data_IF_102604560402
#
_entry.id   IF_102604560402
#
_cell.length_a   1.000
_cell.length_b   1.000
_cell.length_c   1.000
_cell.angle_alpha   90.00
_cell.angle_beta   90.00
_cell.angle_gamma   90.00
#
_symmetry.space_group_name_H-M   'P 1'
#
loop_
_entity.id
_entity.type
_entity.pdbx_description
1 polymer ?
#
# COMPACT_ATOMS: atom_id res chain seq x y z
N UNK A 1 28.21 -4.08 -7.64
CA UNK A 1 26.81 -3.27 -6.62
C UNK A 1 25.90 -2.53 -7.42
N UNK A 2 26.11 -1.88 -8.67
CA UNK A 2 24.98 -1.02 -9.41
C UNK A 2 23.60 -1.86 -9.51
N UNK A 3 24.00 -2.92 -10.21
CA UNK A 3 23.06 -3.97 -10.20
C UNK A 3 22.20 -4.02 -9.31
N UNK A 4 22.83 -4.17 -8.04
CA UNK A 4 21.70 -4.34 -6.97
C UNK A 4 20.59 -3.47 -6.42
N UNK A 5 21.61 -2.10 -6.07
CA UNK A 5 20.74 -1.10 -6.03
C UNK A 5 19.65 -0.25 -7.14
N UNK A 6 19.75 -1.02 -8.58
CA UNK A 6 18.57 -0.87 -9.55
C UNK A 6 17.29 -1.74 -9.46
N UNK A 7 17.94 -2.96 -8.57
CA UNK A 7 16.61 -4.11 -8.25
C UNK A 7 16.19 -3.13 -7.31
N UNK A 8 16.49 -2.58 -5.98
CA UNK A 8 16.11 -1.64 -5.09
C UNK A 8 15.10 -0.69 -5.16
N UNK A 9 15.89 0.30 -6.60
CA UNK A 9 15.26 1.05 -7.05
C UNK A 9 14.34 1.69 -7.51
N UNK A 10 13.88 0.26 -8.57
CA UNK A 10 12.83 -0.02 -9.30
C UNK A 10 11.65 0.25 -8.69
N UNK A 11 11.41 -0.68 -8.04
CA UNK A 11 9.84 -0.65 -7.28
C UNK A 11 10.06 -0.20 -6.35
N UNK A 12 10.66 0.55 -5.46
CA UNK A 12 10.35 1.68 -4.44
C UNK A 12 10.58 2.80 -5.36
N UNK A 13 10.92 3.19 -6.58
CA UNK A 13 10.59 4.70 -6.87
C UNK A 13 8.92 4.20 -7.61
N UNK A 14 8.81 3.22 -7.55
CA UNK A 14 8.04 3.65 -8.67
C UNK A 14 6.41 3.70 -7.43
N UNK A 15 6.89 2.83 -6.72
CA UNK A 15 5.43 3.05 -5.53
C UNK A 15 5.53 4.45 -5.02
N UNK A 16 6.75 5.19 -4.87
CA UNK A 16 6.94 6.94 -4.33
C UNK A 16 6.16 7.64 -5.37
N UNK A 17 6.40 7.37 -6.62
CA UNK A 17 6.25 8.18 -7.90
C UNK A 17 4.53 8.15 -7.95
N UNK A 18 3.61 6.78 -7.79
CA UNK A 18 2.52 6.35 -7.69
C UNK A 18 1.86 7.13 -6.10
N UNK A 19 2.24 7.36 -5.57
CA UNK A 19 1.99 7.43 -3.74
C UNK A 19 1.94 8.91 -4.15
N UNK A 20 2.75 9.97 -5.09
CA UNK A 20 2.90 11.30 -4.75
C UNK A 20 1.96 11.66 -6.23
N UNK A 21 2.08 10.61 -7.02
CA UNK A 21 0.82 11.50 -7.91
C UNK A 21 -0.88 10.89 -7.49
N UNK A 22 -1.10 10.34 -6.59
CA UNK A 22 -2.19 10.46 -5.90
C UNK A 22 -1.87 11.16 -5.07
N UNK A 23 -1.23 11.94 -4.39
CA UNK A 23 -1.19 13.39 -3.63
C UNK A 23 -1.55 14.45 -4.34
N UNK A 24 -0.45 14.24 -5.75
CA UNK A 24 -0.95 15.47 -6.31
C UNK A 24 -2.31 15.61 -7.00
N UNK A 25 -3.08 14.44 -7.19
CA UNK A 25 -4.45 14.61 -7.63
C UNK A 25 -5.53 15.27 -7.27
N UNK A 26 -5.40 15.90 -5.55
CA UNK A 26 -6.50 16.49 -4.88
C UNK A 26 -7.25 15.73 -4.39
N UNK A 27 -7.29 14.39 -4.46
CA UNK A 27 -8.47 13.83 -4.44
C UNK A 27 -8.52 12.86 -3.37
N UNK A 28 -9.22 12.98 -2.25
CA UNK A 28 -8.96 11.77 -1.66
C UNK A 28 -9.25 10.46 -1.65
N UNK A 29 -8.20 9.63 -1.77
CA UNK A 29 -8.46 8.41 -2.09
C UNK A 29 -8.54 7.53 -1.19
N UNK A 30 -9.75 6.88 -1.10
CA UNK A 30 -9.97 5.44 0.13
C UNK A 30 -9.96 3.98 -0.66
N UNK A 31 -8.80 2.92 -0.17
CA UNK A 31 -8.19 1.89 -0.72
C UNK A 31 -8.71 0.88 0.54
N UNK A 32 -8.52 -0.41 0.64
CA UNK A 32 -8.60 -1.67 1.57
C UNK A 32 -7.37 -1.32 2.09
N UNK A 33 -7.40 -2.20 3.21
CA UNK A 33 -5.93 -2.20 3.62
C UNK A 33 -5.11 -3.41 3.22
N UNK A 34 -5.30 -4.58 2.47
CA UNK A 34 -5.17 -5.80 2.28
C UNK A 34 -4.33 -4.82 0.76
N UNK A 35 -4.81 -3.94 -0.51
CA UNK A 35 -4.12 -3.50 -1.39
C UNK A 35 -3.07 -2.64 -1.01
N UNK A 36 -3.22 -1.83 0.35
CA UNK A 36 -2.07 -0.93 0.61
C UNK A 36 -0.67 -1.82 1.08
N UNK A 37 -1.14 -2.85 2.03
CA UNK A 37 0.24 -3.77 2.65
C UNK A 37 0.66 -4.22 1.06
N UNK A 38 0.12 -4.88 -0.04
CA UNK A 38 -0.12 -5.44 -0.96
C UNK A 38 1.67 -4.57 -1.93
N UNK A 39 0.96 -3.41 -2.20
CA UNK A 39 0.66 -2.33 -2.63
C UNK A 39 2.79 -1.91 -2.19
N UNK A 40 2.41 -1.67 -0.28
CA UNK A 40 4.02 -1.61 0.06
C UNK A 40 4.67 -2.94 0.05
N UNK A 41 4.38 -3.94 -0.04
CA UNK A 41 5.09 -5.35 -0.30
C UNK A 41 5.84 -5.03 -1.66
N UNK A 42 4.93 -4.71 -2.76
CA UNK A 42 5.76 -4.56 -3.73
C UNK A 42 7.04 -3.29 -4.02
N UNK A 43 6.73 -2.94 -3.28
CA UNK A 43 7.53 -1.82 -3.17
C UNK A 43 8.96 -2.27 -2.69
N UNK A 44 8.86 -2.70 -1.45
CA UNK A 44 10.21 -3.16 -0.90
C UNK A 44 10.55 -4.55 -1.57
N UNK A 45 9.87 -5.35 -2.34
CA UNK A 45 10.16 -6.58 -3.08
C UNK A 45 11.70 -6.43 -3.61
N UNK A 46 12.58 -5.64 -3.95
CA UNK A 46 13.75 -4.99 -3.91
C UNK A 46 14.98 -5.22 -2.70
N UNK A 47 14.28 -4.74 -2.02
CA UNK A 47 15.20 -4.63 -0.78
C UNK A 47 15.09 -6.27 -0.12
N UNK A 48 13.63 -6.83 -0.47
CA UNK A 48 13.74 -8.28 0.10
C UNK A 48 14.48 -9.05 -1.13
N UNK A 49 14.64 -8.71 -2.18
CA UNK A 49 15.45 -9.50 -3.18
C UNK A 49 16.80 -9.89 -2.47
N UNK A 50 17.40 -8.35 -2.25
CA UNK A 50 18.63 -8.10 -2.64
C UNK A 50 19.49 -8.21 -1.20
N UNK A 51 18.32 -8.02 -0.04
CA UNK A 51 18.97 -8.46 1.09
C UNK A 51 19.03 -9.85 1.91
N UNK A 52 17.60 -9.80 2.40
CA UNK A 52 17.50 -11.30 2.78
C UNK A 52 17.40 -12.51 1.80
N UNK A 53 16.93 -12.00 0.69
CA UNK A 53 16.77 -13.10 -0.42
C UNK A 53 18.02 -14.12 -0.71
N UNK A 54 19.45 -12.72 -0.43
CA UNK A 54 20.97 -13.69 -1.35
C UNK A 54 20.98 -14.30 0.47
N UNK A 55 20.55 -14.02 1.78
CA UNK A 55 20.93 -14.51 2.73
C UNK A 55 20.25 -15.94 3.16
N UNK A 56 18.86 -15.86 2.82
CA UNK A 56 18.08 -17.33 2.68
C UNK A 56 18.27 -18.31 1.19
N UNK A 57 18.85 -18.03 0.45
CA UNK A 57 19.67 -18.48 -0.52
C UNK A 57 19.90 -19.93 -0.37
N UNK A 58 19.34 -20.59 -0.28
CA UNK A 58 19.24 -22.55 0.24
C UNK A 58 20.65 -22.99 -0.85
N UNK A 59 21.69 -22.63 -0.68
CA UNK A 59 22.28 -23.81 -1.46
C UNK A 59 22.44 -25.00 -2.24
N UNK A 60 21.92 -25.53 -1.21
CA UNK A 60 21.30 -27.22 -1.50
C UNK A 60 20.26 -27.11 -2.32
N UNK A 61 19.35 -26.04 -2.31
CA UNK A 61 18.37 -26.14 -3.34
C UNK A 61 18.39 -25.52 -5.22
N UNK A 62 19.50 -24.70 -4.67
CA UNK A 62 19.84 -24.09 -6.08
C UNK A 62 20.82 -24.89 -7.08
N UNK A 63 21.62 -26.00 -5.96
CA UNK A 63 22.72 -27.50 -6.93
C UNK A 63 21.40 -28.04 -7.70
N UNK A 64 19.73 -28.76 -6.96
CA UNK A 64 18.71 -29.40 -7.21
C UNK A 64 17.94 -28.56 -8.55
N UNK A 65 17.82 -27.07 -8.29
CA UNK A 65 16.85 -26.28 -8.87
C UNK A 65 17.51 -25.52 -10.07
N UNK A 66 18.83 -25.00 -9.91
CA UNK A 66 19.69 -24.18 -11.13
C UNK A 66 18.70 -22.52 -11.04
N UNK A 67 18.49 -22.26 -12.03
CA UNK A 67 18.00 -21.05 -12.34
C UNK A 67 16.20 -20.62 -12.07
N UNK A 68 15.55 -22.30 -11.64
CA UNK A 68 13.96 -22.25 -11.34
C UNK A 68 14.04 -22.19 -9.85
N UNK A 69 15.20 -22.05 -9.07
CA UNK A 69 15.07 -21.77 -7.75
C UNK A 69 14.20 -20.20 -7.91
N UNK A 70 14.57 -18.92 -8.57
CA UNK A 70 14.21 -17.96 -8.61
C UNK A 70 12.91 -17.39 -8.64
N UNK A 71 11.71 -18.00 -9.37
CA UNK A 71 10.60 -18.44 -9.41
C UNK A 71 10.25 -18.75 -8.78
N UNK A 72 10.52 -19.95 -7.75
CA UNK A 72 10.02 -20.32 -6.75
C UNK A 72 9.79 -20.00 -5.23
N UNK A 73 11.23 -18.99 -5.07
CA UNK A 73 11.45 -17.75 -4.16
C UNK A 73 10.44 -16.74 -4.56
N UNK A 74 9.96 -16.03 -5.72
CA UNK A 74 8.98 -15.77 -5.56
C UNK A 74 7.47 -15.92 -5.56
N UNK A 75 7.04 -16.65 -5.79
CA UNK A 75 6.78 -17.49 -5.71
C UNK A 75 6.25 -17.76 -4.01
N UNK A 76 7.11 -18.14 -3.40
CA UNK A 76 7.01 -18.06 -1.70
C UNK A 76 6.49 -17.11 -1.17
N UNK A 77 7.30 -16.41 -1.76
CA UNK A 77 7.10 -14.20 -1.35
C UNK A 77 5.94 -14.13 -1.23
N UNK A 78 5.30 -14.09 -3.05
CA UNK A 78 4.18 -13.54 -2.93
C UNK A 78 2.94 -14.56 -1.93
N UNK A 79 2.78 -15.84 -1.46
CA UNK A 79 2.58 -16.64 -0.84
C UNK A 79 2.36 -16.35 0.75
N UNK A 80 3.41 -15.80 1.02
CA UNK A 80 3.92 -14.83 2.13
C UNK A 80 3.09 -13.66 2.31
N UNK A 81 3.40 -12.45 1.11
CA UNK A 81 2.29 -11.30 1.41
C UNK A 81 1.02 -12.02 1.05
N UNK A 82 0.63 -12.52 0.92
CA UNK A 82 -0.91 -12.85 0.63
C UNK A 82 -1.24 -13.37 2.13
N UNK A 83 -0.44 -14.57 2.69
CA UNK A 83 -0.89 -14.69 3.72
C UNK A 83 -0.84 -13.66 4.87
N UNK A 84 0.11 -12.84 4.58
CA UNK A 84 0.19 -11.18 5.76
C UNK A 84 -0.97 -10.66 4.98
N UNK A 85 -1.46 -10.29 4.01
CA UNK A 85 -2.93 -9.50 3.85
C UNK A 85 -4.03 -10.06 4.16
N UNK A 86 -4.49 -12.01 4.44
CA UNK A 86 -5.49 -12.55 5.21
C UNK A 86 -5.49 -12.73 6.24
N UNK A 87 -4.09 -12.43 7.04
CA UNK A 87 -4.37 -12.35 8.59
C UNK A 87 -4.45 -10.99 8.93
N UNK A 88 -4.28 -9.74 8.45
CA UNK A 88 -4.70 -8.54 8.44
C UNK A 88 -6.36 -8.45 8.84
N UNK A 89 -6.33 -8.19 10.03
CA UNK A 89 -8.01 -7.91 9.63
C UNK A 89 -8.36 -6.71 8.81
N UNK A 90 -9.83 -6.70 8.53
CA UNK A 90 -9.89 -5.56 7.09
C UNK A 90 -10.26 -4.17 7.72
N UNK A 91 -9.55 -3.49 7.06
CA UNK A 91 -9.43 -1.85 7.02
C UNK A 91 -9.73 -1.56 5.95
N UNK A 92 -10.15 0.11 6.14
CA UNK A 92 -10.19 0.98 4.84
C UNK A 92 -9.11 2.07 5.14
N UNK A 93 -8.25 2.20 4.55
CA UNK A 93 -7.02 2.99 4.45
C UNK A 93 -7.46 4.55 3.71
N UNK A 94 -7.68 5.96 4.01
CA UNK A 94 -7.84 6.88 3.46
C UNK A 94 -6.65 7.77 3.00
N UNK A 95 -6.08 8.04 2.06
CA UNK A 95 -5.20 9.17 1.74
C UNK A 95 -5.78 10.66 1.15
N UNK A 96 -5.03 11.90 1.49
CA UNK A 96 -4.70 12.73 0.91
C UNK A 96 -6.00 13.72 1.75
N UNK A 97 -6.14 13.70 3.07
CA UNK A 97 -7.18 14.19 4.10
C UNK A 97 -6.43 15.37 4.27
N UNK A 98 -5.05 15.36 5.42
CA UNK A 98 -4.60 16.90 6.29
C UNK A 98 -6.02 16.59 6.79
N UNK A 99 -6.39 18.14 6.82
CA UNK A 99 -6.75 19.00 7.93
C UNK A 99 -8.72 18.49 7.97
N UNK A 100 -9.02 17.74 6.60
CA UNK A 100 -10.56 17.88 6.36
C UNK A 100 -11.20 16.73 7.13
N UNK A 101 -12.49 17.34 7.25
CA UNK A 101 -12.49 16.24 8.54
C UNK A 101 -13.32 15.01 8.40
N UNK A 102 -12.74 13.71 8.34
CA UNK A 102 -13.03 12.66 7.95
C UNK A 102 -14.51 11.76 8.83
N UNK A 103 -14.47 12.33 9.17
CA UNK A 103 -15.75 11.91 10.89
C UNK A 103 -17.21 12.27 9.75
N UNK A 104 -17.29 13.63 9.05
CA UNK A 104 -18.84 14.08 8.57
C UNK A 104 -19.11 13.24 7.51
N UNK A 105 -18.03 12.84 6.35
CA UNK A 105 -18.06 11.79 5.69
C UNK A 105 -18.46 10.36 5.45
N UNK A 106 -17.58 10.27 6.64
CA UNK A 106 -17.79 8.60 7.44
C UNK A 106 -19.30 8.56 8.05
N UNK A 107 -19.83 9.33 8.10
CA UNK A 107 -20.60 9.07 8.87
C UNK A 107 -22.23 9.45 8.25
N UNK A 108 -22.04 9.76 7.01
CA UNK A 108 -22.82 9.94 5.66
C UNK A 108 -22.84 8.70 5.14
N UNK A 109 -21.69 8.18 5.14
CA UNK A 109 -21.99 6.75 4.17
C UNK A 109 -22.13 5.67 4.91
N UNK A 110 -22.09 5.92 6.83
CA UNK A 110 -22.71 4.52 7.49
C UNK A 110 -24.21 4.74 7.31
N UNK A 111 -24.63 6.35 7.17
CA UNK A 111 -26.24 6.48 7.47
C UNK A 111 -27.05 5.74 5.90
N UNK A 112 -25.89 6.05 4.42
CA UNK A 112 -26.45 5.40 3.80
C UNK A 112 -26.89 3.77 3.75
N UNK A 113 -26.01 3.44 4.93
CA UNK A 113 -26.16 1.87 4.80
C UNK A 113 -26.86 1.75 6.22
N UNK A 114 -26.86 2.16 7.11
CA UNK A 114 -28.28 2.00 8.27
C UNK A 114 -28.48 3.52 8.89
N UNK A 115 -29.74 4.31 8.78
CA UNK A 115 -30.08 5.22 8.83
C UNK A 115 -30.06 5.89 10.26
N UNK A 116 -30.08 4.29 11.34
CA UNK A 116 -29.86 5.05 12.67
C UNK A 116 -28.11 5.13 13.15
N UNK A 117 -27.23 5.64 12.26
CA UNK A 117 -26.09 5.69 12.78
C UNK A 117 -25.80 6.78 13.74
N UNK A 118 -24.92 6.65 14.14
CA UNK A 118 -24.26 7.91 15.58
C UNK A 118 -23.06 8.01 15.64
N UNK A 119 -22.88 9.19 15.66
CA UNK A 119 -21.28 9.82 15.86
C UNK A 119 -21.23 9.84 17.48
N UNK A 120 -20.16 9.04 17.99
CA UNK A 120 -20.18 9.61 19.47
C UNK A 120 -19.05 10.45 19.76
N UNK A 121 -19.08 11.59 19.98
CA UNK A 121 -17.56 12.62 19.48
C UNK A 121 -16.92 12.71 20.53
N UNK A 122 -17.37 11.95 21.40
CA UNK A 122 -16.10 11.65 22.49
C UNK A 122 -15.32 10.69 22.47
N UNK A 123 -15.60 9.60 21.59
CA UNK A 123 -14.57 8.73 21.28
C UNK A 123 -13.63 8.22 19.89
N UNK A 124 -14.63 9.40 19.56
CA UNK A 124 -14.47 9.05 17.54
C UNK A 124 -15.21 8.09 17.28
N UNK A 125 -15.91 7.00 17.79
CA UNK A 125 -16.26 5.98 17.33
C UNK A 125 -17.63 6.41 16.18
N UNK A 126 -18.18 5.45 15.33
CA UNK A 126 -19.72 5.78 14.47
C UNK A 126 -20.33 4.00 15.03
N UNK A 127 -20.86 4.49 15.39
CA UNK A 127 -22.21 3.15 15.97
C UNK A 127 -23.12 3.00 14.88
N UNK A 128 -23.47 1.61 14.35
CA UNK A 128 -24.59 1.22 13.92
C UNK A 128 -25.65 0.35 14.52
N UNK A 129 -26.27 0.79 14.87
CA UNK A 129 -27.30 0.27 15.65
C UNK A 129 -27.83 -0.32 15.36
N UNK A 130 -28.46 -0.49 13.99
CA UNK A 130 -29.30 -1.73 13.46
C UNK A 130 -28.51 -2.90 12.55
N UNK A 131 -27.25 -2.57 12.57
CA UNK A 131 -26.18 -3.92 12.37
C UNK A 131 -25.70 -4.37 13.28
N UNK A 132 -25.22 -3.62 15.13
CA UNK A 132 -24.97 -3.73 15.75
C UNK A 132 -23.10 -3.64 15.60
N UNK A 133 -22.79 -2.91 14.71
CA UNK A 133 -21.43 -2.30 14.61
C UNK A 133 -20.77 -1.15 15.09
N UNK A 134 -19.63 -0.82 15.52
CA UNK A 134 -18.83 -0.03 15.43
C UNK A 134 -17.53 0.22 14.78
N UNK A 135 -17.82 1.67 13.81
CA UNK A 135 -16.46 1.59 13.60
C UNK A 135 -15.00 2.37 14.35
N UNK A 136 -13.91 2.32 13.96
CA UNK A 136 -13.08 3.31 14.92
C UNK A 136 -12.37 4.14 13.97
N UNK A 137 -12.42 5.31 14.00
CA UNK A 137 -11.97 6.29 12.88
C UNK A 137 -10.56 6.55 13.71
N UNK A 138 -8.89 5.97 13.22
CA UNK A 138 -7.82 6.08 13.55
C UNK A 138 -7.34 7.44 12.68
N UNK A 139 -6.89 8.55 12.91
CA UNK A 139 -6.34 9.12 12.27
C UNK A 139 -4.39 8.73 13.00
N UNK A 140 -3.52 9.20 11.39
CA UNK A 140 -2.05 8.89 12.07
C UNK A 140 -1.56 10.20 12.08
N UNK A 141 -0.49 10.52 13.21
CA UNK A 141 0.10 11.38 13.26
C UNK A 141 0.65 12.71 12.23
N UNK A 142 0.88 12.29 10.94
CA UNK A 142 1.03 12.99 9.66
C UNK A 142 0.03 13.73 9.34
N UNK A 143 -1.12 13.59 9.96
CA UNK A 143 -2.63 14.46 9.39
C UNK A 143 -3.25 13.36 8.35
N UNK A 144 -2.20 13.70 7.51
CA UNK A 144 -2.79 13.01 6.12
C UNK A 144 -3.55 11.47 5.49
N UNK A 145 -3.49 10.82 6.62
CA UNK A 145 -4.10 9.15 6.40
C UNK A 145 -4.71 8.98 7.57
N UNK A 146 -5.73 8.26 7.48
CA UNK A 146 -6.77 7.73 8.38
C UNK A 146 -6.84 6.14 8.10
N UNK A 147 -7.02 5.32 9.25
CA UNK A 147 -7.47 4.20 8.88
C UNK A 147 -8.60 3.88 9.58
N UNK A 148 -9.85 3.08 8.53
CA UNK A 148 -11.30 3.12 9.65
C UNK A 148 -11.34 1.52 9.61
N UNK A 149 -11.27 1.69 11.29
CA UNK A 149 -11.34 -0.19 11.63
C UNK A 149 -12.41 -0.59 12.50
N UNK A 150 -13.30 -2.15 12.31
CA UNK A 150 -13.68 -2.32 12.91
C UNK A 150 -13.94 -2.77 14.15
N UNK A 151 -14.38 -2.62 15.12
CA UNK A 151 -14.15 -3.41 16.64
C UNK A 151 -14.34 -4.86 16.63
N UNK A 152 -15.51 -5.57 15.91
CA UNK A 152 -16.32 -6.73 15.99
C UNK A 152 -15.56 -7.31 14.70
N UNK A 153 -15.83 -8.43 14.71
CA UNK A 153 -14.79 -9.85 13.75
C UNK A 153 -15.39 -10.07 13.28
N UNK A 154 -17.37 -10.86 13.10
CA UNK A 154 -18.10 -11.33 12.38
C UNK A 154 -18.70 -10.52 11.66
N UNK A 155 -18.09 -9.89 10.40
CA UNK A 155 -18.63 -9.76 9.23
C UNK A 155 -19.23 -9.74 8.00
N UNK A 156 -20.32 -9.27 7.31
CA UNK A 156 -20.42 -10.12 6.14
C UNK A 156 -19.78 -9.44 5.19
N UNK A 157 -18.99 -9.76 4.20
CA UNK A 157 -17.88 -9.51 3.54
C UNK A 157 -18.52 -7.94 2.88
N UNK A 158 -19.71 -8.08 2.32
CA UNK A 158 -20.31 -7.49 1.61
C UNK A 158 -20.64 -6.28 2.03
N UNK A 159 -20.66 -5.72 3.43
CA UNK A 159 -20.53 -4.59 4.07
C UNK A 159 -19.10 -3.98 4.11
N UNK A 160 -17.93 -4.28 3.74
CA UNK A 160 -16.70 -3.88 3.01
C UNK A 160 -16.91 -3.02 2.10
N UNK A 161 -17.29 -3.78 1.56
CA UNK A 161 -17.60 -3.49 -0.45
C UNK A 161 -18.32 -2.10 -0.28
N UNK A 162 -19.35 -1.85 0.17
CA UNK A 162 -20.81 -1.35 0.55
C UNK A 162 -20.00 -0.49 1.06
N UNK A 163 -19.34 -0.33 2.52
CA UNK A 163 -18.74 0.90 2.96
C UNK A 163 -17.68 1.74 2.16
N UNK A 164 -16.84 0.94 1.68
CA UNK A 164 -15.56 1.49 0.72
C UNK A 164 -16.50 2.15 -0.62
N UNK A 165 -17.72 2.08 -1.34
CA UNK A 165 -18.20 2.19 -2.53
C UNK A 165 -18.68 3.44 -1.98
N UNK A 166 -19.14 3.73 -0.58
CA UNK A 166 -20.36 4.92 -0.29
C UNK A 166 -19.24 5.66 0.66
N UNK A 167 -18.50 5.53 1.03
CA UNK A 167 -17.28 6.45 1.39
C UNK A 167 -16.52 6.64 0.65
N UNK A 168 -16.22 6.37 -0.73
CA UNK A 168 -15.46 6.76 -2.24
C UNK A 168 -16.26 7.53 -2.37
N UNK A 169 -17.78 7.68 -2.35
CA UNK A 169 -18.87 8.76 -3.34
C UNK A 169 -18.43 9.72 -2.47
N UNK A 170 -19.03 9.72 -0.70
CA UNK A 170 -18.95 10.83 0.03
C UNK A 170 -17.58 11.82 0.13
N UNK A 171 -16.89 10.81 0.17
CA UNK A 171 -15.27 11.89 -0.09
C UNK A 171 -14.70 12.64 -0.98
N UNK A 172 -14.99 12.07 -2.09
CA UNK A 172 -14.72 12.72 -3.35
C UNK A 172 -15.71 13.78 -3.46
N UNK A 173 -16.94 14.07 -2.41
CA UNK A 173 -16.97 15.84 -2.50
C UNK A 173 -16.48 16.81 -1.41
N UNK A 174 -15.32 16.09 -0.55
CA UNK A 174 -14.49 16.62 0.07
C UNK A 174 -13.54 17.20 -0.52
N UNK A 175 -12.46 18.81 -0.26
CA UNK A 175 -11.24 19.19 -0.62
C UNK A 175 -10.74 18.82 0.35
N UNK A 176 -9.63 17.87 -1.03
CA UNK A 176 -8.21 16.99 -0.21
C UNK A 176 -7.45 18.57 0.12
N UNK A 177 -6.71 17.47 1.10
CA UNK A 177 -5.42 18.25 1.58
C UNK A 177 -4.09 18.27 0.89
N UNK A 178 -3.16 18.98 1.76
CA UNK A 178 -1.70 20.06 0.86
C UNK A 178 -1.12 18.43 -0.58
N UNK A 179 -0.53 19.92 -1.13
CA UNK A 179 0.05 19.41 -2.24
C UNK A 179 1.23 19.17 -2.00
N UNK A 180 2.10 19.95 -1.04
CA UNK A 180 3.52 19.90 -1.04
C UNK A 180 4.05 18.48 -0.83
N UNK A 181 3.53 17.63 -0.36
CA UNK A 181 3.90 16.01 -0.03
C UNK A 181 4.09 15.21 -1.00
N UNK A 182 3.20 15.65 -1.95
CA UNK A 182 2.52 14.94 -2.65
C UNK A 182 3.83 15.09 -3.91
N UNK A 183 4.12 16.29 -4.22
CA UNK A 183 4.98 16.85 -4.52
C UNK A 183 6.59 15.97 -4.22
N UNK A 184 7.07 16.40 -3.25
CA UNK A 184 7.97 15.47 -2.66
C UNK A 184 7.85 13.82 -2.96
N UNK A 185 7.26 13.18 -2.23
CA UNK A 185 7.22 11.84 -2.79
C UNK A 185 7.41 11.47 -4.25
N UNK A 186 6.48 12.29 -5.44
CA UNK A 186 6.41 12.22 -6.56
C UNK A 186 7.90 12.78 -7.40
N UNK A 187 8.31 13.47 -6.93
CA UNK A 187 9.74 13.96 -7.14
C UNK A 187 10.87 13.09 -7.07
N UNK A 188 11.11 12.34 -5.62
CA UNK A 188 12.00 11.49 -5.11
C UNK A 188 11.77 10.34 -5.83
N UNK A 189 10.37 9.80 -5.99
CA UNK A 189 10.24 8.64 -7.30
C UNK A 189 10.68 8.80 -8.32
N UNK A 190 10.35 10.49 -9.18
CA UNK A 190 10.89 10.31 -10.83
C UNK A 190 12.83 10.36 -10.78
N UNK A 191 13.24 10.85 -9.50
CA UNK A 191 14.99 10.84 -9.20
C UNK A 191 14.83 9.87 -9.42
N UNK A 192 14.56 8.55 -8.25
CA UNK A 192 14.99 7.00 -8.32
C UNK A 192 14.92 6.47 -9.42
N UNK A 193 13.81 6.69 -9.91
CA UNK A 193 13.64 6.28 -11.56
C UNK A 193 14.65 6.78 -12.99
N UNK A 194 14.88 8.01 -12.33
CA UNK A 194 15.53 8.30 -13.60
C UNK A 194 17.10 8.46 -13.34
N UNK A 195 17.31 7.76 -11.89
CA UNK A 195 18.60 7.62 -12.02
C UNK A 195 18.69 6.02 -12.69
N UNK A 196 17.83 5.19 -11.92
CA UNK A 196 17.60 3.51 -12.69
C UNK A 196 17.85 3.93 -13.98
N UNK A 197 17.33 4.32 -14.80
CA UNK A 197 17.23 4.82 -16.40
C UNK A 197 18.42 5.24 -16.95
N UNK A 198 19.25 6.02 -16.06
CA UNK A 198 20.31 6.59 -16.71
C UNK A 198 21.43 5.43 -16.87
N UNK A 199 21.23 4.91 -15.15
CA UNK A 199 22.52 4.26 -15.39
C UNK A 199 22.07 2.72 -16.48
N UNK A 200 20.71 2.17 -16.73
CA UNK A 200 20.74 1.16 -17.66
C UNK A 200 21.23 1.69 -19.08
N UNK A 201 21.13 2.82 -19.46
CA UNK A 201 21.56 3.56 -20.73
C UNK A 201 23.07 3.78 -20.67
N UNK A 202 23.47 4.23 -19.72
CA UNK A 202 25.31 4.26 -19.62
C UNK A 202 26.25 2.90 -19.45
N UNK A 203 25.46 2.20 -18.70
CA UNK A 203 26.45 0.95 -18.37
C UNK A 203 25.30 -0.42 -19.05
N UNK A 204 24.69 -0.71 -20.31
CA UNK A 204 23.79 -1.82 -20.27
C UNK A 204 24.63 -2.82 -20.46
N UNK A 205 25.67 -3.38 -20.33
CA UNK A 205 26.87 -4.05 -20.60
C UNK A 205 26.89 -4.62 -19.25
N UNK A 206 27.30 -3.88 -18.14
CA UNK A 206 27.98 -4.25 -16.66
C UNK A 206 26.70 -4.70 -15.80
N UNK A 207 25.23 -4.13 -16.30
CA UNK A 207 23.66 -4.33 -15.73
C UNK A 207 23.72 -5.97 -16.50
N UNK A 208 23.52 -6.44 -17.82
CA UNK A 208 22.96 -7.34 -18.28
C UNK A 208 24.17 -8.35 -17.91
N UNK A 209 25.62 -8.48 -17.36
CA UNK A 209 26.26 -8.91 -16.80
C UNK A 209 25.74 -9.59 -14.99
N UNK A 210 25.55 -8.10 -14.45
CA UNK A 210 25.23 -8.48 -12.90
C UNK A 210 23.66 -9.69 -13.02
N UNK A 211 22.94 -9.25 -13.94
CA UNK A 211 21.29 -9.67 -13.89
C UNK A 211 21.99 -11.32 -13.97
N UNK A 212 22.87 -11.71 -15.21
CA UNK A 212 23.33 -12.75 -15.84
C UNK A 212 23.81 -13.83 -14.60
N UNK A 213 24.50 -12.86 -14.27
CA UNK A 213 25.34 -13.39 -12.84
C UNK A 213 24.79 -13.94 -11.30
N UNK A 214 23.85 -12.92 -11.39
CA UNK A 214 22.56 -13.12 -10.29
C UNK A 214 21.73 -14.32 -10.53
N UNK A 215 21.48 -14.59 -11.99
CA UNK A 215 20.31 -15.73 -12.26
C UNK A 215 21.16 -16.82 -12.42
N UNK A 216 21.97 -16.74 -12.62
CA UNK A 216 22.84 -17.85 -12.16
C UNK A 216 23.61 -18.82 -11.06
N UNK A 217 23.44 -18.03 -10.06
CA UNK A 217 23.58 -18.45 -9.05
C UNK A 217 22.59 -19.64 -8.03
#
# INVERSE_FOLDING_TARGET
MEFYALIVALPLGAYLLMLGLIRLRRRVLVTTGGRDTFALALAISGLVAVGPGELFFPATAATALGTAVWPLLAMLYLLTVALVVLYQRPRLVVYGLGDAPLAAPLLRACRSIDAASRLDERSGTISLPTVGLHLRLVRHRSGDSADVELFETDLRPDFWRSLLTELRREVAREPAASVGLGLVWATLGAILLGWAATQTALRPTEIAEGFRAWLSR
#
